data_IF_459798088063
#
_entry.id   IF_459798088063
#
_cell.length_a   1.000
_cell.length_b   1.000
_cell.length_c   1.000
_cell.angle_alpha   90.00
_cell.angle_beta   90.00
_cell.angle_gamma   90.00
#
_symmetry.space_group_name_H-M   'P 1'
#
loop_
_entity.id
_entity.type
_entity.pdbx_description
1 polymer ?
#
# COMPACT_ATOMS: atom_id res chain seq x y z
N UNK A 1 45.01 -55.12 31.49
CA UNK A 1 43.95 -55.00 30.55
C UNK A 1 42.72 -54.41 30.62
N UNK A 2 42.28 -54.29 32.11
CA UNK A 2 40.93 -53.58 32.20
C UNK A 2 41.40 -51.81 31.80
N UNK A 3 42.29 -51.51 32.88
CA UNK A 3 42.38 -50.05 32.68
C UNK A 3 42.51 -49.37 31.46
N UNK A 4 42.66 -49.93 30.36
CA UNK A 4 43.25 -49.12 29.28
C UNK A 4 41.58 -49.46 28.55
N UNK A 5 40.85 -50.34 29.16
CA UNK A 5 39.08 -50.51 28.46
C UNK A 5 38.41 -49.16 28.92
N UNK A 6 38.99 -48.96 30.39
CA UNK A 6 38.22 -47.97 31.06
C UNK A 6 38.48 -46.58 30.56
N UNK A 7 39.42 -46.27 30.44
CA UNK A 7 40.01 -44.70 29.41
C UNK A 7 39.46 -44.74 28.12
N UNK A 8 39.42 -45.97 27.15
CA UNK A 8 38.24 -45.70 26.16
C UNK A 8 37.17 -45.30 26.22
N UNK A 9 36.64 -46.25 27.32
CA UNK A 9 35.18 -45.48 27.57
C UNK A 9 34.89 -44.47 28.28
N UNK A 10 35.69 -43.25 28.91
CA UNK A 10 35.84 -41.98 29.57
C UNK A 10 36.20 -41.62 28.28
N UNK A 11 36.64 -41.48 27.29
CA UNK A 11 36.85 -40.70 26.13
C UNK A 11 35.61 -40.53 25.23
N UNK A 12 34.92 -41.95 25.03
CA UNK A 12 33.94 -41.96 24.24
C UNK A 12 32.55 -41.32 25.05
N UNK A 13 32.84 -41.32 26.35
CA UNK A 13 31.42 -40.64 27.42
C UNK A 13 31.25 -38.82 27.46
N UNK A 14 32.74 -38.59 27.34
CA UNK A 14 33.00 -36.86 27.15
C UNK A 14 32.97 -36.83 25.93
N UNK A 15 33.32 -37.30 24.55
CA UNK A 15 32.80 -36.94 23.24
C UNK A 15 31.21 -37.02 22.77
N UNK A 16 31.05 -38.05 23.24
CA UNK A 16 29.52 -38.16 23.55
C UNK A 16 28.97 -36.67 23.71
N UNK A 17 29.02 -36.68 25.04
CA UNK A 17 28.04 -35.32 25.90
C UNK A 17 28.70 -33.82 25.23
N UNK A 18 29.66 -33.70 25.06
CA UNK A 18 29.95 -33.00 24.32
C UNK A 18 29.63 -32.31 22.38
N UNK A 19 28.77 -33.38 21.95
CA UNK A 19 28.08 -33.29 20.88
C UNK A 19 26.84 -32.90 21.18
N UNK A 20 26.25 -33.77 22.02
CA UNK A 20 25.09 -33.30 22.48
C UNK A 20 24.76 -31.93 23.18
N UNK A 21 25.53 -31.71 23.64
CA UNK A 21 25.91 -30.16 24.16
C UNK A 21 25.79 -28.91 23.07
N UNK A 22 26.61 -29.48 22.12
CA UNK A 22 26.84 -28.73 20.56
C UNK A 22 25.52 -28.83 19.79
N UNK A 23 24.81 -29.90 20.02
CA UNK A 23 23.49 -30.15 19.55
C UNK A 23 22.29 -29.21 19.80
N UNK A 24 22.23 -29.42 21.11
CA UNK A 24 21.80 -28.28 21.98
C UNK A 24 21.38 -27.14 21.89
N UNK A 25 22.66 -26.06 21.76
CA UNK A 25 22.90 -25.04 21.88
C UNK A 25 22.46 -25.15 20.11
N UNK A 26 22.63 -25.80 19.24
CA UNK A 26 22.46 -25.45 18.28
C UNK A 26 20.83 -24.67 17.87
N UNK A 27 20.28 -26.06 18.22
CA UNK A 27 18.36 -25.99 18.45
C UNK A 27 18.09 -25.06 19.50
N UNK A 28 18.64 -24.79 20.11
CA UNK A 28 18.24 -23.40 21.43
C UNK A 28 18.30 -22.36 20.35
N UNK A 29 19.77 -21.74 19.77
CA UNK A 29 19.74 -20.82 18.71
C UNK A 29 18.79 -20.50 17.25
N UNK A 30 18.60 -22.06 17.03
CA UNK A 30 17.43 -22.07 15.83
C UNK A 30 15.94 -21.67 16.11
N UNK A 31 15.75 -22.02 17.46
CA UNK A 31 14.48 -22.05 18.12
C UNK A 31 14.41 -20.41 18.75
N UNK A 32 15.54 -19.80 19.40
CA UNK A 32 15.72 -18.29 19.57
C UNK A 32 15.01 -17.70 18.32
N UNK A 33 15.67 -18.03 16.83
CA UNK A 33 16.03 -17.78 15.57
C UNK A 33 14.65 -17.23 15.34
N UNK A 34 13.89 -18.30 15.53
CA UNK A 34 12.33 -18.72 15.21
C UNK A 34 10.93 -18.05 16.09
N UNK A 35 11.51 -17.95 17.25
CA UNK A 35 11.16 -16.86 17.75
C UNK A 35 10.71 -15.37 17.72
N UNK A 36 12.12 -15.34 17.47
CA UNK A 36 11.97 -13.80 17.05
C UNK A 36 11.20 -13.36 15.61
N UNK A 37 11.32 -14.43 14.81
CA UNK A 37 10.50 -14.20 14.01
C UNK A 37 8.99 -14.17 13.56
N UNK A 38 8.67 -14.93 14.69
CA UNK A 38 7.01 -14.78 15.60
C UNK A 38 6.53 -13.50 15.67
N UNK A 39 8.01 -13.06 16.59
CA UNK A 39 7.80 -11.87 17.32
C UNK A 39 7.28 -10.68 16.43
N UNK A 40 8.54 -10.49 15.09
CA UNK A 40 8.45 -9.59 13.90
C UNK A 40 6.74 -9.65 13.44
N UNK A 41 6.70 -11.05 12.62
CA UNK A 41 4.95 -10.95 12.58
C UNK A 41 4.25 -10.59 13.90
N UNK A 42 4.21 -11.21 14.84
CA UNK A 42 3.13 -10.45 15.56
C UNK A 42 2.69 -8.57 15.86
N UNK A 43 4.10 -8.31 15.73
CA UNK A 43 4.14 -6.46 16.05
C UNK A 43 3.62 -5.91 14.59
N UNK A 44 4.45 -6.70 13.70
CA UNK A 44 3.43 -5.99 12.07
C UNK A 44 1.89 -6.18 12.40
N UNK A 45 1.79 -7.20 12.96
CA UNK A 45 -0.16 -7.32 12.89
C UNK A 45 -0.57 -6.30 14.11
N UNK A 46 0.20 -6.43 14.92
CA UNK A 46 -0.51 -5.14 15.72
C UNK A 46 -0.21 -3.89 15.36
N UNK A 47 0.44 -3.48 14.39
CA UNK A 47 0.80 -2.30 14.19
C UNK A 47 -0.60 -2.13 13.20
N UNK A 48 -0.87 -3.34 12.24
CA UNK A 48 -2.23 -3.26 11.36
C UNK A 48 -3.14 -2.93 11.49
N UNK A 49 -3.44 -3.60 13.14
CA UNK A 49 -4.53 -3.43 13.74
C UNK A 49 -5.16 -1.85 14.11
N UNK A 50 -4.04 -1.75 14.12
CA UNK A 50 -4.15 0.37 15.07
C UNK A 50 -4.16 0.96 13.46
N UNK A 51 -3.92 0.30 12.62
CA UNK A 51 -4.57 1.55 11.11
C UNK A 51 -5.56 1.12 10.61
N UNK A 52 -6.25 -0.35 10.88
CA UNK A 52 -7.36 -1.03 9.95
C UNK A 52 -8.52 -0.81 10.82
N UNK A 53 -9.63 0.18 10.56
CA UNK A 53 -10.75 0.18 11.32
C UNK A 53 -11.51 -1.40 11.36
N UNK A 54 -12.22 -1.28 12.35
CA UNK A 54 -12.94 -2.84 12.93
C UNK A 54 -12.03 -4.53 13.48
N UNK A 55 -10.69 -3.83 13.01
CA UNK A 55 -9.59 -5.00 13.45
C UNK A 55 -8.88 -4.89 14.46
N UNK A 56 -9.57 -4.55 15.66
CA UNK A 56 -9.03 -4.43 17.07
C UNK A 56 -9.50 -5.75 17.19
N UNK A 57 -10.31 -6.91 17.04
CA UNK A 57 -11.13 -7.81 17.68
C UNK A 57 -11.29 -8.81 17.17
N UNK A 58 -10.84 -9.01 15.62
CA UNK A 58 -10.62 -9.77 14.90
C UNK A 58 -9.65 -10.86 14.70
N UNK A 59 -9.71 -12.26 14.42
CA UNK A 59 -8.54 -13.10 14.52
C UNK A 59 -7.72 -12.61 13.61
N UNK A 60 -6.85 -13.46 13.29
CA UNK A 60 -5.39 -13.45 11.83
C UNK A 60 -6.57 -13.42 10.65
N UNK A 61 -7.29 -14.26 10.29
CA UNK A 61 -7.60 -14.11 9.09
C UNK A 61 -8.88 -13.21 8.93
N UNK A 62 -9.30 -13.00 9.75
CA UNK A 62 -10.54 -12.02 9.34
C UNK A 62 -9.94 -10.72 9.15
N UNK A 63 -8.70 -10.14 9.77
CA UNK A 63 -7.94 -9.08 10.14
C UNK A 63 -7.69 -9.03 8.93
N UNK A 64 -6.18 -10.06 7.92
CA UNK A 64 -6.54 -9.67 6.56
C UNK A 64 -7.11 -9.44 5.41
N UNK A 65 -8.33 -10.29 5.75
CA UNK A 65 -9.49 -10.05 4.96
C UNK A 65 -10.02 -8.09 5.08
N UNK A 66 -9.94 -7.48 6.42
CA UNK A 66 -10.27 -6.33 6.99
C UNK A 66 -9.49 -5.28 5.86
N UNK A 67 -8.06 -6.00 6.38
CA UNK A 67 -7.19 -5.23 5.62
C UNK A 67 -7.26 -5.23 4.30
N UNK A 68 -7.69 -5.89 3.07
CA UNK A 68 -7.75 -6.30 1.90
C UNK A 68 -8.72 -5.57 1.81
N UNK A 69 -10.37 -5.03 2.51
CA UNK A 69 -11.06 -4.64 2.36
C UNK A 69 -10.99 -2.94 2.22
N UNK A 70 -10.25 -2.50 3.00
CA UNK A 70 -9.66 -1.35 3.57
C UNK A 70 -9.00 -0.75 2.81
N UNK A 71 -8.32 -1.43 2.04
CA UNK A 71 -7.12 -0.86 0.99
C UNK A 71 -8.08 -0.60 -0.45
N UNK A 72 -9.06 -1.65 -0.80
CA UNK A 72 -9.62 -1.36 -1.81
C UNK A 72 -10.82 -0.01 -1.71
N UNK A 73 -11.31 -0.24 -0.24
CA UNK A 73 -12.09 1.13 -0.46
C UNK A 73 -11.24 2.28 -0.36
N UNK A 74 -9.84 2.48 0.10
CA UNK A 74 -9.17 3.95 0.25
C UNK A 74 -8.35 4.17 -1.53
N UNK A 75 -8.71 2.88 -2.28
CA UNK A 75 -8.10 2.88 -3.79
C UNK A 75 -9.55 4.15 -4.48
N UNK A 76 -10.61 3.18 -4.39
CA UNK A 76 -11.62 3.76 -4.65
C UNK A 76 -12.09 5.40 -4.26
N UNK A 77 -11.99 5.61 -3.12
CA UNK A 77 -11.66 6.92 -2.38
C UNK A 77 -11.11 7.89 -3.27
N UNK A 78 -9.19 7.59 -3.46
CA UNK A 78 -8.72 8.40 -4.06
C UNK A 78 -8.96 8.21 -5.60
N UNK A 79 -9.46 7.09 -6.31
CA UNK A 79 -9.84 7.37 -8.02
C UNK A 79 -11.03 8.70 -7.95
N UNK A 80 -11.86 8.55 -7.01
CA UNK A 80 -12.97 9.57 -7.03
C UNK A 80 -12.51 10.66 -6.70
N UNK A 81 -11.82 11.34 -5.76
CA UNK A 81 -11.32 12.05 -5.42
C UNK A 81 -10.35 12.67 -7.02
N UNK A 82 -9.78 11.75 -7.43
CA UNK A 82 -8.97 12.28 -8.58
C UNK A 82 -10.17 12.59 -10.09
N UNK A 83 -11.12 11.77 -9.68
CA UNK A 83 -11.83 11.45 -11.23
C UNK A 83 -12.78 13.24 -10.97
N UNK A 84 -13.40 13.36 -9.98
CA UNK A 84 -14.02 14.71 -9.39
C UNK A 84 -12.98 16.25 -9.88
N UNK A 85 -11.78 15.98 -9.17
CA UNK A 85 -10.75 16.98 -9.91
C UNK A 85 -10.65 17.17 -11.00
N UNK A 86 -10.57 15.88 -11.82
CA UNK A 86 -10.21 15.80 -13.36
C UNK A 86 -11.38 16.55 -13.69
N UNK A 87 -12.62 16.82 -13.62
CA UNK A 87 -14.26 16.95 -14.08
C UNK A 87 -14.02 18.27 -13.61
N UNK A 88 -13.72 18.81 -12.42
CA UNK A 88 -14.12 20.15 -12.17
C UNK A 88 -12.77 20.78 -13.16
N UNK A 89 -11.25 20.69 -13.31
CA UNK A 89 -10.45 21.10 -13.95
C UNK A 89 -10.59 21.11 -15.72
N UNK A 90 -11.89 20.10 -16.31
CA UNK A 90 -12.43 19.94 -17.55
C UNK A 90 -13.77 20.79 -17.62
N UNK A 91 -14.47 21.10 -16.96
CA UNK A 91 -15.70 22.01 -16.73
C UNK A 91 -14.91 23.40 -16.47
N UNK A 92 -14.02 23.78 -16.06
CA UNK A 92 -13.73 24.90 -16.10
C UNK A 92 -12.58 25.40 -17.28
N UNK A 93 -11.91 24.32 -17.85
CA UNK A 93 -11.52 24.49 -19.67
C UNK A 93 -12.64 24.96 -20.51
N UNK A 94 -13.52 23.58 -19.90
CA UNK A 94 -14.61 24.12 -21.25
C UNK A 94 -15.75 24.84 -21.17
N UNK A 95 -15.68 25.36 -19.63
CA UNK A 95 -16.30 26.52 -19.43
C UNK A 95 -15.59 28.49 -20.05
N UNK A 96 -13.94 28.26 -19.72
CA UNK A 96 -13.22 29.29 -20.61
C UNK A 96 -12.86 28.80 -22.12
N UNK A 97 -13.05 27.56 -22.47
CA UNK A 97 -13.22 27.46 -23.73
C UNK A 97 -13.94 27.68 -24.89
N UNK A 98 -15.40 27.79 -24.11
CA UNK A 98 -16.59 29.07 -24.82
C UNK A 98 -17.61 30.21 -24.08
N UNK A 99 -16.72 31.46 -24.63
CA UNK A 99 -16.99 32.34 -24.97
C UNK A 99 -16.65 32.91 -26.35
N UNK A 100 -16.90 32.62 -27.30
CA UNK A 100 -17.39 34.25 -28.18
C UNK A 100 -19.36 34.06 -28.59
N UNK A 101 -20.15 34.34 -27.53
CA UNK A 101 -21.21 34.88 -27.66
C UNK A 101 -20.85 36.31 -28.65
N UNK A 102 -20.94 35.96 -29.69
CA UNK A 102 -21.74 36.88 -30.52
C UNK A 102 -21.36 38.51 -30.67
N UNK A 103 -20.19 38.90 -30.51
CA UNK A 103 -20.02 40.20 -30.92
C UNK A 103 -19.64 40.16 -32.54
N UNK A 104 -20.51 40.24 -33.55
CA UNK A 104 -20.11 40.60 -34.88
C UNK A 104 -19.07 42.15 -34.74
N UNK A 105 -18.23 41.92 -35.59
CA UNK A 105 -17.15 42.89 -35.46
C UNK A 105 -18.25 44.10 -35.76
N UNK A 106 -17.93 45.41 -35.08
CA UNK A 106 -18.47 46.88 -35.51
C UNK A 106 -18.40 47.37 -36.62
N UNK A 107 -17.07 46.79 -37.68
CA UNK A 107 -17.23 46.92 -39.23
C UNK A 107 -18.23 46.30 -39.81
N UNK A 108 -18.82 44.70 -39.12
CA UNK A 108 -19.24 44.07 -40.59
C UNK A 108 -20.54 44.88 -40.16
N UNK A 109 -21.07 45.46 -38.64
CA UNK A 109 -22.53 45.92 -38.52
C UNK A 109 -22.37 47.36 -39.38
N UNK A 110 -21.20 48.18 -39.12
CA UNK A 110 -21.29 49.35 -40.13
C UNK A 110 -21.24 48.80 -41.48
N UNK A 111 -20.91 48.07 -41.91
CA UNK A 111 -20.85 47.89 -43.21
C UNK A 111 -22.39 47.11 -43.91
N UNK A 112 -22.62 46.61 -43.19
CA UNK A 112 -24.27 46.11 -43.40
C UNK A 112 -25.80 47.57 -43.29
N UNK A 113 -25.27 48.66 -42.44
CA UNK A 113 -25.88 49.47 -42.52
C UNK A 113 -25.71 50.33 -43.46
N UNK A 114 -23.90 50.67 -44.48
CA UNK A 114 -23.49 51.75 -45.24
C UNK A 114 -24.02 50.62 -46.46
N UNK A 115 -24.43 49.40 -46.47
CA UNK A 115 -25.23 48.47 -47.98
C UNK A 115 -26.71 48.63 -47.76
N UNK A 116 -27.31 49.39 -46.69
CA UNK A 116 -29.15 49.11 -47.06
C UNK A 116 -29.00 50.63 -46.99
N UNK A 117 -28.18 51.60 -46.98
CA UNK A 117 -28.62 53.14 -47.56
C UNK A 117 -28.14 52.60 -49.08
N UNK A 118 -26.97 52.22 -49.30
CA UNK A 118 -27.04 52.09 -51.05
C UNK A 118 -27.92 51.25 -51.68
N UNK A 119 -28.67 50.72 -51.21
CA UNK A 119 -30.00 50.13 -51.57
C UNK A 119 -31.03 51.07 -51.66
N UNK A 120 -31.46 52.24 -51.26
CA UNK A 120 -32.65 53.09 -50.69
C UNK A 120 -32.09 54.23 -52.04
N UNK A 121 -31.37 54.44 -52.18
CA UNK A 121 -31.41 55.64 -53.74
C UNK A 121 -31.34 54.59 -55.07
#
# INVERSE_FOLDING_TARGET
>A
MDDLLQENKKEERETKSSNLSKRSRRVAAHNQSERRHRDRINGKMKALQKLVPNASKTDKASMLEEVIKYLKQLQAHVQLITSARNMEQQMMMMSLGMQPHIQMPLLARMAWVVLQECLTI
#
